data_IF_005684188138
#
_entry.id   IF_005684188138
#
_cell.length_a   1.000
_cell.length_b   1.000
_cell.length_c   1.000
_cell.angle_alpha   90.00
_cell.angle_beta   90.00
_cell.angle_gamma   90.00
#
_symmetry.space_group_name_H-M   'P 1'
#
loop_
_entity.id
_entity.type
_entity.pdbx_description
1 polymer ?
#
# COMPACT_ATOMS: atom_id res chain seq x y z
N UNK A 1 8.21 -10.52 34.27
CA UNK A 1 9.72 -10.08 34.04
C UNK A 1 9.89 -9.05 32.87
N UNK A 2 9.73 -7.51 32.99
CA UNK A 2 9.71 -6.48 31.81
C UNK A 2 10.94 -6.64 31.12
N UNK A 3 10.54 -7.07 29.66
CA UNK A 3 11.12 -7.01 28.76
C UNK A 3 10.69 -6.25 27.75
N UNK A 4 11.84 -5.39 27.54
CA UNK A 4 11.68 -3.70 26.72
C UNK A 4 12.53 -4.02 25.47
N UNK A 5 11.75 -4.24 23.78
CA UNK A 5 12.32 -3.79 22.93
C UNK A 5 12.70 -2.23 22.39
N UNK A 6 13.42 -1.97 22.01
CA UNK A 6 14.06 -0.66 21.06
C UNK A 6 14.51 -1.36 19.88
N UNK A 7 13.44 -0.24 18.82
CA UNK A 7 13.99 -0.45 17.32
C UNK A 7 13.76 0.60 16.62
N UNK A 8 14.76 0.82 15.71
CA UNK A 8 15.63 2.27 15.40
C UNK A 8 15.12 1.78 13.86
N UNK A 9 14.04 2.64 13.58
CA UNK A 9 13.99 2.78 11.99
C UNK A 9 14.50 3.48 11.57
N UNK A 10 15.87 3.08 10.87
CA UNK A 10 16.71 4.58 10.06
C UNK A 10 15.94 4.45 8.46
N UNK A 11 17.08 5.24 7.84
CA UNK A 11 16.09 5.61 6.34
C UNK A 11 16.71 4.46 5.80
N UNK A 12 17.34 3.75 6.03
CA UNK A 12 17.54 2.33 4.66
C UNK A 12 17.67 0.88 5.71
N UNK A 13 17.95 1.22 7.21
CA UNK A 13 17.75 -0.51 7.78
C UNK A 13 17.52 0.19 9.20
N UNK A 14 16.60 -1.30 9.72
CA UNK A 14 16.42 -1.28 10.92
C UNK A 14 17.13 -2.03 12.08
N UNK A 15 17.61 -1.52 13.09
CA UNK A 15 17.86 -2.15 13.73
C UNK A 15 16.98 -2.27 15.16
N UNK A 16 17.77 -3.39 16.12
CA UNK A 16 16.80 -3.37 17.42
C UNK A 16 17.77 -4.14 18.15
N UNK A 17 16.93 -3.26 19.51
CA UNK A 17 17.91 -3.92 20.80
C UNK A 17 16.94 -4.42 22.22
N UNK A 18 17.19 -5.07 22.95
CA UNK A 18 16.23 -5.79 24.06
C UNK A 18 16.81 -5.50 25.19
N UNK A 19 16.10 -4.99 26.34
CA UNK A 19 16.22 -5.62 27.12
C UNK A 19 15.58 -6.40 28.17
N UNK A 20 16.28 -7.06 28.79
CA UNK A 20 15.76 -8.45 29.69
C UNK A 20 16.03 -8.00 31.08
N UNK A 21 15.56 -7.92 32.00
CA UNK A 21 16.22 -7.89 33.64
C UNK A 21 17.19 -7.06 33.36
N UNK A 22 16.76 -6.09 33.10
CA UNK A 22 18.13 -4.71 32.66
C UNK A 22 19.42 -5.62 32.22
N UNK A 23 19.61 -6.30 31.45
CA UNK A 23 20.50 -6.95 30.72
C UNK A 23 20.22 -6.00 29.12
N UNK A 24 21.21 -5.29 28.71
CA UNK A 24 21.03 -4.96 27.08
C UNK A 24 21.60 -6.14 26.10
N UNK A 25 20.96 -6.21 25.36
CA UNK A 25 21.62 -7.54 24.35
C UNK A 25 21.30 -6.97 22.73
N UNK A 26 21.97 -6.86 22.01
CA UNK A 26 21.41 -6.30 20.32
C UNK A 26 20.87 -7.71 19.59
N UNK A 27 19.81 -7.43 18.69
CA UNK A 27 18.74 -8.14 18.72
C UNK A 27 18.92 -8.13 16.57
N UNK A 28 19.42 -9.56 16.16
CA UNK A 28 19.41 -9.90 14.97
C UNK A 28 18.49 -10.09 14.49
N UNK A 29 18.23 -9.35 13.30
CA UNK A 29 16.96 -8.82 12.81
C UNK A 29 16.52 -10.26 11.87
N UNK A 30 17.67 -9.89 11.08
CA UNK A 30 18.24 -11.08 9.70
C UNK A 30 18.59 -12.25 9.84
N UNK A 31 18.54 -13.14 8.57
CA UNK A 31 19.58 -14.22 8.97
C UNK A 31 21.15 -14.42 9.02
N UNK A 32 21.75 -13.99 10.35
CA UNK A 32 23.12 -14.05 10.84
C UNK A 32 22.87 -12.28 10.54
N UNK A 33 21.75 -11.49 10.11
CA UNK A 33 22.32 -10.05 10.06
C UNK A 33 21.75 -9.29 11.42
N UNK A 34 22.55 -8.19 11.61
CA UNK A 34 22.02 -7.13 12.94
C UNK A 34 20.71 -6.23 12.49
N UNK A 35 20.50 -6.54 10.88
CA UNK A 35 19.69 -5.76 10.37
C UNK A 35 18.99 -6.33 9.59
N UNK A 36 17.63 -5.20 9.15
CA UNK A 36 16.55 -5.60 8.00
C UNK A 36 16.57 -4.13 7.49
N UNK A 37 16.36 -4.40 5.82
CA UNK A 37 15.86 -3.29 5.12
C UNK A 37 14.97 -2.30 5.57
N UNK A 38 15.03 -0.91 5.62
CA UNK A 38 14.11 -0.17 6.50
C UNK A 38 12.79 -0.08 5.10
N UNK A 39 11.41 -0.33 5.51
CA UNK A 39 10.58 0.17 4.65
C UNK A 39 10.55 1.80 4.30
N UNK A 40 9.49 2.08 3.63
CA UNK A 40 9.06 3.73 3.65
C UNK A 40 8.60 3.99 4.69
N UNK A 41 8.78 4.89 4.90
CA UNK A 41 7.65 5.50 6.06
C UNK A 41 6.58 5.62 6.00
N UNK A 42 5.70 5.26 4.77
CA UNK A 42 4.57 5.50 4.48
C UNK A 42 4.41 4.06 3.97
N UNK A 43 4.96 3.34 4.30
CA UNK A 43 4.94 1.64 3.86
C UNK A 43 4.32 0.79 4.83
N UNK A 44 3.26 0.80 5.30
CA UNK A 44 2.27 0.59 6.61
C UNK A 44 2.72 -1.10 6.58
N UNK A 45 2.34 -1.83 5.95
CA UNK A 45 2.43 -2.94 5.67
C UNK A 45 3.95 -3.79 5.50
N UNK A 46 5.37 -2.60 4.96
CA UNK A 46 6.72 -2.92 5.42
C UNK A 46 6.53 -2.96 7.31
N UNK A 47 6.57 -1.78 7.55
CA UNK A 47 6.06 -1.41 9.10
C UNK A 47 5.50 -2.82 10.06
N UNK A 48 4.14 -2.75 9.83
CA UNK A 48 3.62 -4.32 10.49
C UNK A 48 4.74 -5.76 10.12
N UNK A 49 5.21 -5.35 8.91
CA UNK A 49 6.26 -6.88 8.67
C UNK A 49 7.67 -6.70 9.33
N UNK A 50 8.07 -5.27 9.76
CA UNK A 50 9.41 -5.64 10.76
C UNK A 50 8.77 -5.95 12.05
N UNK A 51 7.49 -5.07 12.49
CA UNK A 51 7.13 -4.97 14.06
C UNK A 51 7.37 -6.71 14.40
N UNK A 52 6.60 -7.51 13.34
CA UNK A 52 6.39 -9.00 13.68
C UNK A 52 7.71 -9.53 13.54
N UNK A 53 8.25 -9.17 12.78
CA UNK A 53 9.88 -9.75 12.33
C UNK A 53 10.40 -9.59 14.16
N UNK A 54 10.54 -8.51 14.30
CA UNK A 54 10.80 -8.48 15.78
C UNK A 54 10.82 -8.66 16.71
N UNK A 55 9.37 -8.36 16.96
CA UNK A 55 8.49 -9.87 18.21
C UNK A 55 9.08 -11.22 17.80
N UNK A 56 9.12 -11.55 16.99
CA UNK A 56 9.27 -13.20 16.75
C UNK A 56 10.65 -13.65 16.82
N UNK A 57 11.79 -12.36 16.10
CA UNK A 57 13.19 -12.58 16.91
C UNK A 57 13.25 -12.51 18.53
N UNK A 58 12.45 -11.81 19.32
CA UNK A 58 12.55 -11.26 20.04
C UNK A 58 12.23 -12.96 21.01
N UNK A 59 11.46 -13.22 20.32
CA UNK A 59 10.48 -15.16 20.98
C UNK A 59 11.77 -15.68 21.09
N UNK A 60 12.35 -15.98 19.27
CA UNK A 60 12.82 -16.91 19.53
C UNK A 60 14.54 -16.63 19.91
N UNK A 61 14.99 -16.01 20.29
CA UNK A 61 16.42 -15.25 20.06
C UNK A 61 16.12 -14.89 22.29
N UNK A 62 15.67 -14.93 22.89
CA UNK A 62 15.20 -14.08 24.00
C UNK A 62 14.60 -14.85 25.02
N UNK A 63 13.84 -15.77 24.41
CA UNK A 63 12.67 -16.59 25.17
C UNK A 63 11.86 -15.67 25.61
N UNK A 64 11.36 -14.54 25.25
CA UNK A 64 10.60 -13.41 25.86
C UNK A 64 9.38 -12.59 25.09
N UNK A 65 8.41 -12.43 25.23
CA UNK A 65 7.78 -11.55 24.52
C UNK A 65 7.46 -9.71 25.26
N UNK A 66 7.87 -8.54 24.20
CA UNK A 66 8.21 -7.54 24.73
C UNK A 66 7.17 -7.26 25.77
N UNK A 67 7.04 -6.62 26.67
CA UNK A 67 6.21 -6.01 27.12
C UNK A 67 6.20 -4.47 26.89
N UNK A 68 7.06 -3.70 26.90
CA UNK A 68 7.12 -2.29 26.04
C UNK A 68 7.79 -2.56 24.75
N UNK A 69 7.52 -1.41 24.02
CA UNK A 69 8.18 -1.13 22.85
C UNK A 69 8.50 0.66 22.92
N UNK A 70 9.79 0.77 21.99
CA UNK A 70 10.47 1.67 22.23
C UNK A 70 10.27 1.91 20.31
N UNK A 71 10.27 2.74 19.65
CA UNK A 71 10.57 3.28 18.63
C UNK A 71 11.06 4.61 18.14
N UNK A 72 12.25 4.44 17.43
CA UNK A 72 13.56 5.44 17.47
C UNK A 72 13.54 5.58 16.04
N UNK A 73 13.13 7.04 15.84
CA UNK A 73 12.93 7.60 14.21
C UNK A 73 14.08 8.86 13.98
N UNK A 74 14.09 9.07 12.69
CA UNK A 74 14.80 9.76 12.28
C UNK A 74 13.54 11.30 12.13
N UNK A 75 14.16 12.30 12.06
CA UNK A 75 12.43 13.50 11.93
C UNK A 75 11.62 13.45 10.64
N UNK A 76 12.10 12.71 9.61
CA UNK A 76 11.64 12.74 8.78
C UNK A 76 10.95 10.54 8.46
N UNK A 77 10.33 10.36 9.05
CA UNK A 77 9.69 8.94 9.48
C UNK A 77 8.20 8.86 9.44
N UNK A 78 7.67 7.56 9.75
CA UNK A 78 6.22 7.37 9.91
C UNK A 78 5.92 8.12 11.09
N UNK A 79 4.47 8.43 10.70
CA UNK A 79 3.72 9.34 12.03
C UNK A 79 3.33 8.23 13.47
N UNK A 80 3.09 9.12 14.47
CA UNK A 80 2.47 8.29 15.54
C UNK A 80 1.63 7.04 15.26
N UNK A 81 0.59 7.63 14.34
CA UNK A 81 -0.57 7.01 13.98
C UNK A 81 -0.84 5.88 13.04
N UNK A 82 0.13 6.21 12.48
CA UNK A 82 0.88 5.13 11.32
C UNK A 82 1.85 4.07 12.07
N UNK A 83 2.49 4.65 13.42
CA UNK A 83 3.21 3.67 13.76
C UNK A 83 1.97 2.27 14.84
N UNK A 84 1.22 3.46 15.73
CA UNK A 84 0.15 3.42 16.36
C UNK A 84 -0.36 1.65 15.94
N UNK A 85 -0.93 1.44 14.82
CA UNK A 85 -1.93 1.37 13.91
C UNK A 85 -0.92 -0.18 13.21
N UNK A 86 -0.12 0.29 13.06
CA UNK A 86 0.94 -0.64 12.45
C UNK A 86 1.32 -1.52 13.49
N UNK A 87 1.30 -1.46 14.95
CA UNK A 87 1.63 -1.64 16.24
C UNK A 87 0.00 -2.42 16.38
N UNK A 88 -0.54 -1.92 16.82
CA UNK A 88 -1.73 -3.24 16.76
C UNK A 88 -1.98 -4.33 16.23
N UNK A 89 -1.79 -3.86 14.84
CA UNK A 89 -1.89 -5.36 13.52
C UNK A 89 -0.81 -6.17 13.70
N UNK A 90 0.32 -5.73 13.96
CA UNK A 90 1.74 -6.49 14.47
C UNK A 90 1.13 -7.39 15.69
N UNK A 91 -0.10 -6.88 16.68
CA UNK A 91 -0.12 -7.58 17.98
C UNK A 91 1.35 -7.37 19.15
N UNK A 92 1.70 -5.95 19.02
CA UNK A 92 3.02 -5.59 19.86
C UNK A 92 2.34 -4.49 20.82
N UNK A 93 3.42 -4.21 21.75
CA UNK A 93 2.48 -3.04 22.41
C UNK A 93 3.00 -1.51 21.63
N UNK A 94 1.91 -1.16 22.40
CA UNK A 94 1.99 0.55 21.55
C UNK A 94 2.94 1.07 21.72
N UNK A 95 3.70 1.80 20.41
CA UNK A 95 5.29 2.06 20.76
C UNK A 95 4.95 3.77 21.34
N UNK A 96 6.31 3.56 22.44
CA UNK A 96 6.84 5.12 22.68
C UNK A 96 7.66 5.63 21.64
N UNK A 97 7.41 6.76 21.03
CA UNK A 97 8.12 7.12 19.93
C UNK A 97 8.98 8.23 20.16
N UNK A 98 10.23 7.78 20.23
CA UNK A 98 11.60 8.71 20.26
C UNK A 98 12.37 9.10 19.15
N UNK A 99 12.89 10.02 19.22
CA UNK A 99 13.45 11.05 17.86
C UNK A 99 14.91 10.58 18.42
N UNK A 100 15.48 10.27 16.94
CA UNK A 100 16.39 9.85 16.79
C UNK A 100 17.92 10.55 17.44
N UNK A 101 17.88 11.45 17.36
CA UNK A 101 18.77 12.47 17.94
C UNK A 101 18.89 12.66 19.88
N UNK A 102 17.95 12.41 20.51
CA UNK A 102 17.51 12.11 21.70
C UNK A 102 18.09 10.85 21.95
N UNK A 103 17.16 9.48 21.33
CA UNK A 103 17.74 8.83 21.39
C UNK A 103 19.35 8.34 21.64
N UNK A 104 20.26 8.72 20.86
CA UNK A 104 21.71 8.86 20.72
C UNK A 104 22.31 10.03 21.70
N UNK A 105 21.70 10.71 22.19
CA UNK A 105 22.14 11.58 23.18
C UNK A 105 22.10 11.19 24.34
N UNK A 106 20.94 10.15 24.78
CA UNK A 106 20.32 9.45 26.18
C UNK A 106 21.78 8.40 25.95
N UNK A 107 22.16 7.58 24.77
CA UNK A 107 23.13 6.55 24.45
C UNK A 107 24.70 7.31 25.45
N UNK A 108 25.00 8.14 24.56
CA UNK A 108 26.10 9.11 24.67
C UNK A 108 26.07 9.60 26.33
N UNK A 109 25.15 9.72 27.19
CA UNK A 109 25.38 10.71 28.25
C UNK A 109 25.53 9.12 29.72
N UNK A 110 24.79 7.91 29.32
CA UNK A 110 24.11 7.01 30.09
C UNK A 110 25.17 5.54 29.53
N UNK A 111 25.16 5.57 28.37
CA UNK A 111 25.89 4.22 27.97
C UNK A 111 27.03 3.96 27.35
N UNK A 112 27.53 3.05 26.79
CA UNK A 112 29.76 2.51 26.77
C UNK A 112 29.62 3.61 25.84
N UNK A 113 30.75 3.58 25.94
CA UNK A 113 31.62 4.11 24.75
C UNK A 113 32.02 3.29 23.53
N UNK A 114 32.18 3.63 22.22
CA UNK A 114 32.46 2.66 21.30
C UNK A 114 31.60 1.95 20.51
N UNK A 115 30.48 2.21 20.90
CA UNK A 115 28.93 1.53 20.23
C UNK A 115 29.27 1.60 18.44
N UNK A 116 29.20 0.76 18.22
CA UNK A 116 28.52 1.14 16.13
C UNK A 116 27.47 2.39 16.35
N UNK A 117 27.48 3.18 15.24
CA UNK A 117 26.71 4.31 14.47
C UNK A 117 25.31 3.64 14.39
N UNK A 118 25.19 2.54 13.57
CA UNK A 118 23.98 2.23 13.11
C UNK A 118 23.45 1.89 14.55
N UNK A 119 23.87 0.81 15.35
CA UNK A 119 23.20 0.30 16.50
C UNK A 119 22.96 1.46 17.23
N UNK A 120 23.49 2.61 17.64
CA UNK A 120 23.44 3.63 18.58
C UNK A 120 22.21 3.96 18.81
N UNK A 121 20.89 4.41 18.37
CA UNK A 121 19.85 4.89 18.30
C UNK A 121 19.10 3.91 19.15
N UNK A 122 19.00 2.56 18.36
CA UNK A 122 18.14 1.33 18.86
C UNK A 122 18.97 1.23 20.39
N UNK A 123 19.76 1.23 20.82
CA UNK A 123 20.53 1.21 22.37
C UNK A 123 19.93 2.57 22.91
N UNK A 124 20.20 3.02 22.30
CA UNK A 124 19.78 4.75 23.03
C UNK A 124 18.38 4.86 23.44
N UNK A 125 17.46 4.18 22.94
CA UNK A 125 16.42 4.03 23.13
C UNK A 125 16.00 3.21 24.58
N UNK A 126 16.81 2.13 24.66
CA UNK A 126 16.85 1.21 26.20
C UNK A 126 17.59 2.39 26.87
N UNK A 127 18.43 2.92 27.05
CA UNK A 127 19.68 4.08 28.14
C UNK A 127 18.07 5.23 28.58
N UNK A 128 17.81 5.65 27.22
CA UNK A 128 16.71 6.77 27.65
C UNK A 128 15.55 6.18 28.28
N UNK A 129 15.05 5.00 27.94
CA UNK A 129 13.83 4.48 29.07
C UNK A 129 13.96 4.00 30.60
N UNK A 130 15.78 3.82 30.39
CA UNK A 130 16.49 3.61 32.08
C UNK A 130 16.53 4.87 32.49
N UNK A 131 16.88 5.95 31.89
CA UNK A 131 17.53 6.92 32.60
C UNK A 131 17.24 8.33 32.19
N UNK A 132 16.49 8.30 31.16
CA UNK A 132 15.42 9.62 30.84
C UNK A 132 16.65 10.35 30.03
N UNK A 133 16.09 11.40 29.61
CA UNK A 133 16.92 12.57 28.67
C UNK A 133 18.28 12.73 28.97
N UNK A 134 19.37 13.09 28.34
CA UNK A 134 20.72 13.50 28.15
C UNK A 134 20.61 14.63 29.37
N UNK A 135 21.55 15.02 30.51
CA UNK A 135 20.97 16.11 30.98
C UNK A 135 21.74 17.01 30.15
N UNK A 136 20.53 18.00 30.42
CA UNK A 136 21.15 19.59 29.73
C UNK A 136 21.82 20.65 30.19
N UNK A 137 22.79 20.60 30.95
CA UNK A 137 23.59 21.25 31.21
C UNK A 137 25.36 20.89 31.48
N UNK A 138 25.88 21.79 32.02
CA UNK A 138 27.80 21.54 31.90
C UNK A 138 27.67 20.87 32.85
N UNK A 139 28.96 19.64 32.41
CA UNK A 139 28.84 18.66 33.81
C UNK A 139 29.44 18.94 34.69
N UNK A 140 29.24 18.97 35.47
CA UNK A 140 29.27 19.25 37.13
C UNK A 140 30.96 19.22 37.04
N UNK A 141 31.55 20.51 37.14
CA UNK A 141 33.53 19.92 37.17
C UNK A 141 33.75 19.52 38.54
N UNK A 142 33.89 18.28 38.81
CA UNK A 142 34.53 17.50 39.55
C UNK A 142 35.50 18.19 40.07
N UNK A 143 36.28 19.09 40.98
CA UNK A 143 37.50 19.67 41.11
C UNK A 143 37.86 18.40 41.78
N UNK A 144 39.63 18.58 42.42
CA UNK A 144 40.26 17.62 42.69
C UNK A 144 39.95 17.74 44.90
N UNK A 145 39.10 18.81 44.99
CA UNK A 145 38.74 18.88 45.98
C UNK A 145 37.73 18.10 46.36
N UNK A 146 36.49 18.15 45.35
CA UNK A 146 36.00 16.74 45.00
C UNK A 146 36.02 15.86 45.02
N UNK A 147 36.91 15.09 45.17
CA UNK A 147 37.29 13.86 45.18
C UNK A 147 38.24 13.46 46.46
N UNK A 148 38.23 14.52 47.13
CA UNK A 148 38.99 14.54 49.01
C UNK A 148 40.16 14.66 48.54
N UNK A 149 41.24 14.87 47.75
CA UNK A 149 42.26 14.90 47.24
C UNK A 149 42.82 16.23 47.95
N UNK A 150 43.36 16.05 49.26
CA UNK A 150 44.18 17.18 50.16
C UNK A 150 44.95 17.68 48.99
N UNK A 151 44.97 19.13 49.69
CA UNK A 151 46.14 20.20 48.56
C UNK A 151 47.32 20.21 48.48
N UNK A 152 48.14 19.03 48.19
CA UNK A 152 49.80 19.13 48.48
C UNK A 152 49.85 20.37 48.11
N UNK A 153 50.51 21.62 49.07
CA UNK A 153 51.50 23.00 48.80
C UNK A 153 52.62 22.35 48.01
N UNK A 154 52.90 23.17 46.69
CA UNK A 154 54.26 22.89 45.86
C UNK A 154 54.98 23.35 46.46
N UNK A 155 56.13 23.04 47.05
CA UNK A 155 57.56 23.07 47.38
C UNK A 155 58.60 24.53 46.45
N UNK A 156 57.52 24.91 45.20
CA UNK A 156 58.48 25.54 44.37
C UNK A 156 58.12 27.01 44.48
N UNK A 157 58.78 27.83 44.94
CA UNK A 157 58.80 29.67 44.63
C UNK A 157 58.83 29.40 42.96
N UNK A 158 58.10 30.54 42.83
CA UNK A 158 58.10 30.91 41.30
C UNK A 158 59.25 31.59 40.95
N UNK A 159 60.05 31.63 39.74
CA UNK A 159 61.48 32.43 39.49
C UNK A 159 60.96 33.85 39.52
N UNK A 160 61.63 34.96 39.82
CA UNK A 160 61.48 36.21 39.00
C UNK A 160 61.57 36.70 38.16
N UNK A 161 60.59 37.90 37.31
CA UNK A 161 60.79 38.33 36.50
C UNK A 161 62.16 38.91 35.90
N UNK A 162 62.62 38.50 35.22
CA UNK A 162 63.67 39.06 34.06
C UNK A 162 63.15 39.86 32.85
N UNK A 163 63.16 41.35 33.12
CA UNK A 163 63.34 42.19 31.88
C UNK A 163 64.45 42.47 31.32
N UNK A 164 65.22 42.34 30.35
CA UNK A 164 65.63 43.13 29.35
C UNK A 164 64.87 43.46 28.12
N UNK A 165 65.57 45.34 28.08
CA UNK A 165 65.05 45.91 26.54
C UNK A 165 65.81 45.83 25.66
N UNK A 166 65.58 46.08 24.50
CA UNK A 166 66.02 46.70 23.31
C UNK A 166 65.00 46.89 22.37
N UNK A 167 65.31 48.50 22.31
CA UNK A 167 64.45 49.14 21.35
C UNK A 167 65.43 49.62 20.15
N UNK A 168 65.27 50.60 19.42
CA UNK A 168 64.51 50.50 18.30
C UNK A 168 65.44 50.41 16.98
N UNK A 169 65.17 49.86 16.04
CA UNK A 169 65.32 50.23 14.72
C UNK A 169 64.57 49.99 13.99
N UNK A 170 63.62 51.02 12.93
CA UNK A 170 62.92 51.53 12.06
C UNK A 170 63.10 51.00 10.22
N UNK A 171 62.40 50.02 9.98
CA UNK A 171 62.79 50.04 8.67
C UNK A 171 61.03 49.89 7.99
N UNK A 172 60.47 50.25 7.06
CA UNK A 172 59.18 50.31 6.54
C UNK A 172 59.03 48.95 5.61
N UNK A 173 58.54 48.19 5.68
CA UNK A 173 57.25 48.09 4.59
C UNK A 173 55.52 47.54 5.15
N UNK A 174 55.05 48.22 4.05
CA UNK A 174 53.56 47.73 4.31
C UNK A 174 53.26 46.75 4.08
N UNK A 175 52.43 46.12 4.38
CA UNK A 175 51.68 44.74 3.89
C UNK A 175 50.35 44.21 4.66
N UNK A 176 49.75 44.14 3.73
CA UNK A 176 48.22 43.36 3.56
C UNK A 176 47.68 42.16 4.13
N UNK A 177 46.56 41.61 4.44
CA UNK A 177 45.92 40.89 5.25
C UNK A 177 46.23 39.45 4.58
N UNK A 178 47.02 38.37 5.29
CA UNK A 178 47.14 37.21 4.31
C UNK A 178 46.00 35.72 5.20
N UNK A 179 44.92 35.79 4.96
CA UNK A 179 44.42 34.83 5.13
C UNK A 179 45.07 33.36 4.78
N UNK A 180 44.84 32.19 4.91
CA UNK A 180 45.23 30.91 4.40
C UNK A 180 44.82 29.45 5.23
N UNK A 181 44.71 28.61 5.38
CA UNK A 181 44.09 27.88 4.27
C UNK A 181 43.15 26.59 4.35
N UNK A 182 41.94 26.32 3.82
CA UNK A 182 41.35 25.24 3.79
C UNK A 182 40.99 25.15 1.83
N UNK A 183 41.71 23.88 1.60
CA UNK A 183 41.94 23.67 -0.07
C UNK A 183 40.36 23.38 -0.60
N UNK A 184 39.92 24.17 -1.09
CA UNK A 184 38.54 23.96 -2.38
C UNK A 184 39.73 24.13 -3.76
N UNK A 185 38.70 23.28 -4.56
CA UNK A 185 39.36 23.49 -6.07
C UNK A 185 38.89 24.63 -6.76
N UNK A 186 39.86 24.77 -7.73
CA UNK A 186 39.85 26.25 -7.91
C UNK A 186 39.06 26.60 -8.90
N UNK A 187 38.37 27.78 -8.88
CA UNK A 187 37.11 28.60 -9.27
C UNK A 187 37.23 28.77 -11.15
N UNK A 188 38.10 28.55 -11.56
CA UNK A 188 38.06 27.75 -13.13
C UNK A 188 37.54 26.44 -13.51
N UNK A 189 37.97 25.80 -12.61
CA UNK A 189 36.99 24.32 -12.83
C UNK A 189 35.28 24.68 -12.36
N UNK A 190 34.69 25.76 -11.42
CA UNK A 190 33.63 25.07 -10.97
C UNK A 190 32.72 26.35 -12.74
N UNK A 191 33.43 27.33 -13.34
CA UNK A 191 32.90 27.96 -14.21
C UNK A 191 32.84 26.86 -15.20
N UNK A 192 34.16 26.22 -15.63
CA UNK A 192 33.76 25.51 -16.74
C UNK A 192 33.15 24.28 -16.51
N UNK A 193 32.63 23.98 -15.38
CA UNK A 193 31.44 23.15 -15.55
C UNK A 193 29.94 23.71 -15.42
N UNK A 194 29.70 25.12 -14.64
CA UNK A 194 28.60 25.55 -14.73
C UNK A 194 28.24 26.40 -16.60
N UNK A 195 29.79 26.51 -17.31
CA UNK A 195 29.15 26.53 -18.43
C UNK A 195 28.46 25.23 -18.96
N UNK A 196 29.18 23.92 -18.73
CA UNK A 196 28.85 22.71 -19.64
C UNK A 196 27.31 22.08 -18.86
N UNK A 197 26.86 22.59 -17.25
CA UNK A 197 25.93 22.49 -17.50
C UNK A 197 24.64 23.17 -17.93
N UNK A 198 25.25 24.45 -18.31
CA UNK A 198 24.14 25.75 -19.23
C UNK A 198 24.44 25.08 -20.24
N UNK A 199 25.30 24.65 -21.13
CA UNK A 199 25.31 24.65 -22.71
C UNK A 199 24.65 22.75 -22.19
N UNK A 200 24.43 22.15 -21.55
CA UNK A 200 24.02 20.92 -21.30
C UNK A 200 22.20 20.88 -21.20
N UNK A 201 22.10 21.98 -20.32
CA UNK A 201 21.01 22.60 -20.36
C UNK A 201 19.90 23.33 -21.46
N UNK A 202 20.97 24.59 -22.09
CA UNK A 202 20.52 24.44 -23.20
C UNK A 202 20.17 23.91 -24.40
N UNK A 203 21.53 22.84 -24.72
CA UNK A 203 21.23 21.51 -25.30
C UNK A 203 19.36 20.38 -25.22
N UNK A 204 19.26 20.75 -24.17
CA UNK A 204 18.18 19.79 -23.64
C UNK A 204 17.08 20.52 -23.67
N UNK A 205 16.75 21.97 -23.90
CA UNK A 205 15.45 22.88 -24.08
C UNK A 205 15.86 22.72 -25.42
N UNK A 206 17.20 23.12 -26.69
CA UNK A 206 16.68 22.94 -28.24
C UNK A 206 16.23 21.22 -28.81
N UNK A 207 16.79 20.25 -27.82
CA UNK A 207 16.60 18.64 -28.20
C UNK A 207 14.71 18.91 -27.61
N UNK A 208 13.95 19.46 -26.83
CA UNK A 208 12.68 19.15 -26.45
C UNK A 208 11.80 20.11 -27.16
N UNK A 209 12.66 20.89 -28.16
CA UNK A 209 11.95 22.06 -29.19
C UNK A 209 11.92 22.06 -30.58
N UNK A 210 11.52 20.34 -30.70
CA UNK A 210 11.18 19.90 -31.93
C UNK A 210 9.96 19.55 -32.40
N UNK A 211 9.05 20.33 -33.18
CA UNK A 211 7.82 20.00 -33.31
C UNK A 211 7.50 19.35 -34.23
N UNK A 212 6.61 17.79 -33.18
CA UNK A 212 5.60 17.73 -34.38
C UNK A 212 4.83 18.16 -35.01
N UNK A 213 4.94 18.70 -36.07
CA UNK A 213 3.72 19.23 -37.27
C UNK A 213 2.32 18.91 -37.07
N UNK A 214 1.51 20.05 -36.44
CA UNK A 214 0.08 20.11 -36.72
C UNK A 214 -0.37 19.17 -38.14
N UNK A 215 -0.92 18.36 -37.76
CA UNK A 215 -1.51 17.40 -38.92
C UNK A 215 -2.95 18.67 -39.63
N UNK A 216 -2.73 18.47 -41.03
CA UNK A 216 -4.04 19.75 -41.83
C UNK A 216 -5.10 18.71 -41.93
N UNK A 217 -6.10 19.30 -41.49
CA UNK A 217 -7.74 18.58 -41.65
C UNK A 217 -7.85 17.70 -42.89
N UNK A 218 -8.79 16.77 -43.23
CA UNK A 218 -8.41 15.87 -44.50
C UNK A 218 -9.17 16.30 -45.27
N UNK A 219 -8.47 16.41 -46.51
CA UNK A 219 -9.08 16.78 -48.01
C UNK A 219 -9.03 15.46 -48.93
N UNK A 220 -10.61 15.59 -48.91
CA UNK A 220 -11.14 14.51 -49.42
C UNK A 220 -9.71 14.36 -51.15
N UNK A 221 -9.70 13.07 -51.32
CA UNK A 221 -8.59 13.13 -52.82
C UNK A 221 -9.31 12.07 -52.90
N UNK A 222 -9.78 11.93 -53.96
CA UNK A 222 -10.79 10.55 -55.26
C UNK A 222 -9.55 10.00 -55.58
N UNK A 223 -9.29 9.32 -55.23
CA UNK A 223 -8.42 7.89 -56.04
C UNK A 223 -9.45 6.98 -56.67
N UNK A 224 -8.77 7.11 -58.15
CA UNK A 224 -8.92 6.47 -58.92
C UNK A 224 -8.55 5.34 -59.09
N UNK A 225 -8.82 4.58 -58.81
CA UNK A 225 -8.34 2.82 -59.14
C UNK A 225 -8.40 2.43 -60.51
N UNK A 226 -7.22 2.13 -61.47
CA UNK A 226 -7.26 1.56 -62.65
C UNK A 226 -8.20 0.25 -62.97
N UNK A 227 -8.94 0.19 -63.80
CA UNK A 227 -9.15 -1.29 -64.62
C UNK A 227 -8.80 -2.14 -65.41
N UNK A 228 -8.34 -3.32 -64.99
CA UNK A 228 -7.86 -4.04 -65.62
C UNK A 228 -8.51 -5.74 -65.77
N UNK A 229 -8.82 -6.68 -66.29
CA UNK A 229 -9.71 -7.15 -66.17
C UNK A 229 -9.83 -8.84 -66.26
N UNK A 230 -10.61 -9.38 -65.24
CA UNK A 230 -10.40 -10.73 -65.46
C UNK A 230 -11.22 -12.04 -66.26
N UNK A 231 -10.35 -13.00 -67.25
CA UNK A 231 -11.16 -13.60 -67.75
C UNK A 231 -11.81 -14.84 -67.59
N UNK A 232 -13.37 -15.09 -67.80
CA UNK A 232 -14.07 -16.19 -67.08
C UNK A 232 -14.12 -17.20 -68.50
N UNK A 233 -13.83 -18.40 -68.19
CA UNK A 233 -14.40 -19.34 -69.63
C UNK A 233 -15.54 -20.21 -69.04
N UNK A 234 -16.43 -20.42 -70.46
CA UNK A 234 -17.97 -20.29 -70.30
C UNK A 234 -18.20 -22.10 -69.64
N UNK A 235 -19.35 -22.21 -69.43
CA UNK A 235 -20.02 -23.58 -69.44
C UNK A 235 -21.27 -22.96 -70.31
N UNK A 236 -21.71 -23.24 -71.27
CA UNK A 236 -23.47 -22.95 -71.66
C UNK A 236 -23.99 -23.59 -71.02
N UNK A 237 -25.02 -23.08 -71.70
CA UNK A 237 -26.46 -23.74 -70.73
C UNK A 237 -27.44 -24.60 -71.15
N UNK A 238 -28.29 -25.61 -70.44
CA UNK A 238 -29.53 -26.14 -70.98
C UNK A 238 -30.46 -25.39 -70.19
N UNK A 239 -31.77 -24.47 -70.33
CA UNK A 239 -32.71 -24.48 -69.97
C UNK A 239 -34.27 -25.34 -69.83
N UNK A 240 -35.01 -24.88 -68.66
CA UNK A 240 -36.50 -25.04 -68.44
C UNK A 240 -36.84 -24.10 -67.76
N UNK A 241 -38.00 -23.43 -67.89
CA UNK A 241 -38.79 -22.27 -67.59
C UNK A 241 -39.58 -22.52 -65.94
N UNK A 242 -39.81 -21.79 -65.57
CA UNK A 242 -40.34 -21.45 -64.32
C UNK A 242 -42.55 -21.30 -64.00
N UNK A 243 -42.72 -21.70 -62.71
CA UNK A 243 -44.01 -20.93 -62.94
C UNK A 243 -44.18 -20.47 -61.64
N UNK A 244 -44.36 -19.21 -61.10
CA UNK A 244 -45.58 -18.20 -60.35
C UNK A 244 -45.71 -18.98 -58.66
N UNK A 245 -45.95 -17.95 -58.30
CA UNK A 245 -46.14 -17.06 -56.97
C UNK A 245 -47.74 -17.62 -56.41
N UNK A 246 -47.55 -18.05 -54.93
CA UNK A 246 -48.69 -17.24 -54.31
C UNK A 246 -48.50 -16.58 -52.70
N UNK A 247 -48.93 -15.83 -52.10
CA UNK A 247 -49.09 -15.11 -50.92
C UNK A 247 -50.25 -15.88 -49.48
N UNK A 248 -49.45 -16.07 -48.29
CA UNK A 248 -49.85 -15.82 -47.65
C UNK A 248 -49.99 -14.48 -46.10
N UNK A 249 -50.77 -14.23 -46.01
CA UNK A 249 -50.64 -12.69 -45.03
C UNK A 249 -51.75 -13.33 -43.62
N UNK A 250 -51.15 -13.08 -42.16
CA UNK A 250 -51.60 -12.86 -41.05
C UNK A 250 -52.92 -13.15 -40.78
N UNK A 251 -53.14 -13.88 -39.03
CA UNK A 251 -54.15 -13.24 -38.05
C UNK A 251 -53.92 -13.96 -36.48
N UNK A 252 -54.26 -13.09 -35.94
CA UNK A 252 -54.61 -13.14 -33.81
C UNK A 252 -55.61 -13.76 -33.67
N UNK A 253 -55.83 -14.24 -32.50
CA UNK A 253 -56.96 -15.02 -32.27
C UNK A 253 -57.43 -14.41 -30.75
N UNK A 254 -58.90 -14.35 -30.48
CA UNK A 254 -59.41 -13.55 -30.08
C UNK A 254 -60.42 -14.22 -28.96
N UNK A 255 -60.72 -13.32 -27.95
CA UNK A 255 -61.02 -13.63 -26.60
C UNK A 255 -62.68 -13.75 -26.53
N UNK A 256 -63.48 -14.71 -26.02
CA UNK A 256 -64.67 -14.48 -24.57
C UNK A 256 -65.73 -15.30 -25.37
N UNK A 257 -66.60 -15.32 -24.06
CA UNK A 257 -67.76 -15.73 -23.85
C UNK A 257 -68.79 -17.23 -24.30
N UNK A 258 -69.44 -17.49 -23.16
CA UNK A 258 -70.79 -18.17 -22.66
C UNK A 258 -70.96 -18.84 -21.59
N UNK A 259 -71.67 -17.95 -20.56
CA UNK A 259 -73.35 -17.87 -19.95
C UNK A 259 -73.62 -19.01 -19.01
N UNK A 260 -74.85 -18.92 -18.12
CA UNK A 260 -75.08 -19.55 -17.06
C UNK A 260 -76.43 -19.91 -17.15
N UNK A 261 -76.77 -21.58 -16.55
CA UNK A 261 -77.45 -21.23 -15.62
C UNK A 261 -78.23 -22.83 -15.09
N UNK A 262 -79.25 -22.86 -13.98
CA UNK A 262 -79.11 -24.23 -12.61
C UNK A 262 -79.71 -25.14 -12.28
N UNK A 263 -80.26 -25.63 -11.03
CA UNK A 263 -79.54 -26.54 -9.93
C UNK A 263 -80.39 -28.20 -10.26
N UNK A 264 -79.71 -28.96 -9.46
CA UNK A 264 -80.32 -29.50 -8.03
C UNK A 264 -79.53 -30.18 -7.65
N UNK A 265 -80.80 -30.13 -6.27
CA UNK A 265 -80.36 -30.33 -4.65
C UNK A 265 -81.33 -31.69 -4.76
N UNK A 266 -80.51 -32.49 -3.53
CA UNK A 266 -81.03 -33.98 -2.86
C UNK A 266 -79.59 -33.60 -1.67
N UNK A 267 -79.83 -33.43 -0.27
CA UNK A 267 -80.78 -34.17 0.90
C UNK A 267 -80.06 -35.64 1.09
N UNK A 268 -79.21 -35.23 2.04
CA UNK A 268 -79.28 -35.28 3.79
C UNK A 268 -78.97 -36.50 4.52
N UNK A 269 -78.11 -36.55 5.50
CA UNK A 269 -78.00 -37.25 6.42
C UNK A 269 -76.63 -36.79 8.01
N UNK A 270 -77.46 -36.29 8.70
CA UNK A 270 -77.25 -35.30 9.78
C UNK A 270 -76.31 -35.98 10.88
N UNK A 271 -75.00 -35.37 11.29
CA UNK A 271 -74.98 -35.27 12.82
C UNK A 271 -73.61 -33.92 13.26
N UNK A 272 -74.16 -33.20 14.13
CA UNK A 272 -72.93 -32.01 14.58
C UNK A 272 -73.61 -32.41 16.61
N UNK A 273 -72.88 -31.67 16.84
CA UNK A 273 -71.42 -30.81 17.38
C UNK A 273 -70.51 -31.13 18.60
N UNK A 274 -69.63 -30.52 18.85
CA UNK A 274 -69.35 -29.29 19.38
C UNK A 274 -68.39 -28.39 19.07
N UNK A 275 -68.56 -26.87 19.37
CA UNK A 275 -67.90 -25.83 18.92
C UNK A 275 -66.45 -25.57 19.69
N UNK A 276 -65.38 -25.09 19.36
CA UNK A 276 -64.89 -23.54 19.70
C UNK A 276 -63.55 -23.84 18.92
N UNK A 277 -62.61 -22.85 18.71
CA UNK A 277 -63.03 -21.80 18.81
C UNK A 277 -62.01 -21.04 17.68
N UNK A 278 -62.87 -19.86 16.96
CA UNK A 278 -61.78 -19.21 15.54
C UNK A 278 -60.96 -18.20 16.51
N UNK A 279 -59.72 -18.72 15.97
CA UNK A 279 -58.33 -17.76 16.43
C UNK A 279 -58.20 -17.94 14.91
N UNK A 280 -58.53 -16.39 14.57
CA UNK A 280 -58.22 -16.08 13.17
C UNK A 280 -56.60 -15.06 13.08
N UNK A 281 -55.58 -16.57 13.01
CA UNK A 281 -54.17 -16.49 12.69
C UNK A 281 -53.92 -15.19 11.57
N UNK A 282 -53.45 -14.10 11.79
CA UNK A 282 -52.84 -13.36 10.42
C UNK A 282 -52.03 -13.64 9.83
N UNK A 283 -52.22 -14.22 8.62
CA UNK A 283 -51.05 -14.50 7.53
C UNK A 283 -49.84 -13.65 7.95
N UNK A 284 -48.89 -15.14 8.11
CA UNK A 284 -47.40 -14.99 8.31
C UNK A 284 -47.03 -14.32 7.06
N UNK A 285 -46.74 -12.90 7.26
CA UNK A 285 -45.65 -12.47 6.39
C UNK A 285 -44.39 -12.92 6.75
N UNK A 286 -44.29 -13.85 5.61
CA UNK A 286 -42.74 -14.06 5.01
C UNK A 286 -41.74 -12.85 5.72
N UNK A 287 -41.32 -12.61 6.18
CA UNK A 287 -40.12 -11.82 6.71
C UNK A 287 -38.57 -12.11 5.82
N UNK A 288 -38.20 -11.14 4.90
CA UNK A 288 -36.82 -11.27 3.84
C UNK A 288 -36.07 -11.69 4.71
N UNK A 289 -35.38 -13.35 4.96
CA UNK A 289 -34.35 -14.29 4.90
C UNK A 289 -33.61 -12.99 4.60
N UNK A 290 -32.50 -12.64 5.12
CA UNK A 290 -31.58 -11.33 4.54
C UNK A 290 -30.31 -12.42 4.38
N UNK A 291 -30.35 -13.93 3.42
CA UNK A 291 -29.51 -14.41 3.74
C UNK A 291 -28.16 -14.13 3.12
N UNK A 292 -27.37 -13.58 4.09
CA UNK A 292 -26.13 -13.54 3.66
C UNK A 292 -25.22 -13.91 2.71
N UNK A 293 -24.62 -13.55 1.74
CA UNK A 293 -24.23 -14.35 0.51
C UNK A 293 -23.11 -14.92 0.54
N UNK A 294 -22.96 -16.29 0.02
CA UNK A 294 -21.87 -17.00 0.20
C UNK A 294 -20.55 -16.53 -0.42
N UNK A 295 -19.15 -16.66 0.37
CA UNK A 295 -18.00 -16.21 -0.30
C UNK A 295 -18.00 -17.39 -1.92
N UNK A 296 -17.44 -16.29 -2.74
CA UNK A 296 -16.85 -17.55 -4.00
C UNK A 296 -15.69 -18.06 -3.68
N UNK A 297 -15.19 -19.05 -4.90
CA UNK A 297 -13.47 -19.60 -4.30
C UNK A 297 -12.76 -18.79 -4.21
N UNK A 298 -12.59 -17.77 -4.59
CA UNK A 298 -11.96 -16.48 -4.57
C UNK A 298 -12.57 -15.47 -3.65
N UNK A 299 -11.69 -15.01 -2.22
CA UNK A 299 -11.89 -14.10 -1.42
C UNK A 299 -11.34 -13.19 -1.61
N UNK A 300 -11.35 -11.40 -1.65
CA UNK A 300 -10.69 -10.11 -2.00
C UNK A 300 -9.99 -9.75 -0.90
N UNK A 301 -8.73 -9.42 -0.37
CA UNK A 301 -8.90 -8.60 0.70
C UNK A 301 -7.44 -7.43 0.51
N UNK A 302 -7.28 -6.30 1.21
CA UNK A 302 -6.51 -5.11 0.87
C UNK A 302 -4.96 -5.99 0.94
N UNK A 303 -4.75 -7.50 1.24
CA UNK A 303 -3.49 -7.62 1.06
C UNK A 303 -3.01 -8.58 0.60
N UNK A 304 -4.13 -9.48 -0.51
CA UNK A 304 -4.44 -10.34 -1.80
C UNK A 304 -5.24 -10.80 -1.82
N UNK A 305 -5.40 -11.60 -1.93
CA UNK A 305 -6.62 -12.31 -2.11
C UNK A 305 -6.15 -14.47 -1.56
N UNK A 306 -7.28 -14.54 -1.00
CA UNK A 306 -7.48 -16.06 -0.41
C UNK A 306 -8.43 -17.07 -1.15
N UNK A 307 -8.07 -18.02 -1.83
CA UNK A 307 -8.68 -19.00 -2.28
C UNK A 307 -9.23 -20.00 -1.29
N UNK A 308 -10.58 -20.10 -1.66
CA UNK A 308 -11.31 -21.40 -0.82
C UNK A 308 -11.38 -20.73 0.45
N UNK A 309 -11.80 -19.38 0.49
CA UNK A 309 -12.43 -19.02 2.14
C UNK A 309 -12.90 -19.79 3.37
N UNK A 310 -12.56 -19.71 4.06
CA UNK A 310 -13.52 -20.15 5.50
C UNK A 310 -13.41 -22.25 5.26
N UNK A 311 -12.92 -22.55 4.26
CA UNK A 311 -12.79 -23.96 4.22
C UNK A 311 -11.30 -24.49 4.55
N UNK A 312 -11.70 -25.93 4.68
CA UNK A 312 -10.27 -26.83 5.18
C UNK A 312 -8.79 -26.23 3.73
N UNK A 313 -9.75 -25.99 2.52
CA UNK A 313 -8.58 -26.15 1.63
C UNK A 313 -7.83 -24.14 1.46
N UNK A 314 -8.10 -23.91 2.20
CA UNK A 314 -7.68 -21.89 2.53
C UNK A 314 -6.47 -21.49 2.35
N UNK A 315 -6.52 -21.10 1.12
CA UNK A 315 -4.90 -20.27 0.70
C UNK A 315 -4.52 -18.67 0.84
N UNK A 316 -4.28 -18.34 1.34
CA UNK A 316 -3.65 -17.05 1.29
C UNK A 316 -2.45 -16.46 0.50
N UNK A 317 -2.30 -15.66 -0.45
CA UNK A 317 -2.02 -15.32 -1.73
C UNK A 317 -1.73 -13.64 -1.12
N UNK A 318 -0.10 -13.55 -0.60
CA UNK A 318 -0.36 -12.18 -0.49
C UNK A 318 0.24 -10.86 -1.30
N UNK A 319 0.43 -9.98 -1.04
CA UNK A 319 1.21 -9.23 -2.75
C UNK A 319 2.77 -9.38 -1.97
N UNK A 320 3.54 -9.15 -2.85
CA UNK A 320 4.82 -9.81 -2.65
C UNK A 320 5.46 -10.83 -2.79
N UNK A 321 4.27 -12.09 -2.66
CA UNK A 321 4.61 -13.38 -2.87
C UNK A 321 5.21 -14.06 -4.13
N UNK A 322 5.09 -15.30 -3.92
CA UNK A 322 5.61 -15.93 -5.61
C UNK A 322 4.53 -15.83 -6.50
N UNK A 323 4.28 -14.54 -7.43
CA UNK A 323 3.49 -14.50 -8.42
C UNK A 323 2.49 -15.57 -9.18
N UNK A 324 4.20 -16.47 -9.69
CA UNK A 324 3.78 -18.19 -10.77
C UNK A 324 2.92 -18.86 -9.73
N UNK A 325 3.18 -19.00 -8.57
CA UNK A 325 2.77 -20.28 -7.41
C UNK A 325 1.08 -19.44 -7.55
N UNK A 326 0.89 -18.09 -7.36
CA UNK A 326 0.04 -17.82 -6.96
C UNK A 326 -1.30 -18.15 -8.45
N UNK A 327 -0.47 -17.54 -9.64
CA UNK A 327 -1.41 -17.66 -10.39
C UNK A 327 -2.27 -19.27 -11.13
N UNK A 328 -1.03 -20.33 -10.66
CA UNK A 328 -0.81 -21.41 -10.82
C UNK A 328 -2.28 -21.90 -10.11
N UNK A 329 -2.22 -21.51 -8.90
CA UNK A 329 -3.62 -22.22 -7.89
C UNK A 329 -4.82 -20.80 -8.38
N UNK A 330 -4.68 -20.06 -8.60
CA UNK A 330 -5.70 -19.23 -9.30
C UNK A 330 -6.13 -19.53 -10.36
N UNK A 331 -5.46 -20.50 -11.40
CA UNK A 331 -5.61 -20.58 -12.59
C UNK A 331 -6.94 -21.93 -12.33
N UNK A 332 -6.39 -22.99 -11.41
CA UNK A 332 -6.78 -24.10 -10.37
C UNK A 332 -8.38 -24.13 -10.15
N UNK A 333 -8.53 -22.69 -9.39
CA UNK A 333 -9.68 -22.21 -9.45
C UNK A 333 -10.70 -21.98 -10.21
N UNK A 334 -10.57 -20.89 -10.90
CA UNK A 334 -11.07 -20.39 -11.40
C UNK A 334 -11.12 -20.35 -13.33
N UNK A 335 -10.01 -21.29 -13.50
CA UNK A 335 -9.56 -21.70 -15.04
C UNK A 335 -8.92 -20.96 -15.74
N UNK A 336 -8.64 -21.10 -16.91
CA UNK A 336 -7.59 -19.97 -17.66
C UNK A 336 -7.62 -18.65 -17.60
N UNK A 337 -7.42 -17.67 -17.61
CA UNK A 337 -7.38 -16.11 -17.92
C UNK A 337 -7.86 -15.91 -18.89
N UNK A 338 -9.09 -15.11 -19.48
CA UNK A 338 -10.22 -14.77 -20.53
C UNK A 338 -8.70 -13.68 -21.44
N UNK A 339 -8.41 -12.54 -20.57
CA UNK A 339 -7.23 -12.09 -21.21
C UNK A 339 -5.84 -12.05 -20.67
N UNK A 340 -4.65 -12.25 -21.64
CA UNK A 340 -3.44 -12.57 -20.82
C UNK A 340 -2.74 -11.73 -22.09
N UNK A 341 -2.18 -10.60 -22.32
CA UNK A 341 -1.06 -9.55 -22.91
C UNK A 341 0.19 -10.31 -23.10
N UNK A 342 0.59 -11.02 -22.22
CA UNK A 342 1.85 -11.44 -21.39
C UNK A 342 2.38 -10.11 -20.67
N UNK A 343 3.64 -10.82 -20.89
CA UNK A 343 4.82 -9.84 -20.18
C UNK A 343 5.02 -8.21 -21.37
N UNK A 344 5.00 -6.89 -20.37
CA UNK A 344 5.42 -5.63 -20.86
C UNK A 344 5.46 -4.75 -20.25
N UNK A 345 5.93 -3.37 -20.44
CA UNK A 345 5.60 -2.39 -19.76
C UNK A 345 4.71 -1.99 -20.15
N UNK A 346 3.99 -1.37 -18.70
CA UNK A 346 2.82 -0.45 -18.27
C UNK A 346 2.95 0.86 -17.73
N UNK A 347 2.66 2.24 -18.83
CA UNK A 347 2.91 3.27 -18.34
C UNK A 347 1.88 4.24 -17.03
N UNK A 348 1.36 2.65 -16.54
CA UNK A 348 0.70 3.34 -14.82
C UNK A 348 1.29 2.33 -13.57
N UNK A 349 2.44 1.01 -14.30
CA UNK A 349 2.97 1.02 -13.02
C UNK A 349 3.87 1.10 -13.23
N UNK A 350 4.77 1.04 -11.11
CA UNK A 350 6.12 1.28 -10.87
C UNK A 350 6.83 0.73 -11.28
N UNK A 351 6.87 -0.64 -12.03
CA UNK A 351 7.77 -2.32 -12.30
C UNK A 351 7.61 -1.56 -13.78
N UNK A 352 8.92 -1.90 -14.29
CA UNK A 352 9.42 -2.09 -15.69
C UNK A 352 8.71 -3.43 -16.57
N UNK A 353 8.45 -4.41 -15.93
CA UNK A 353 7.90 -5.56 -16.30
C UNK A 353 6.51 -6.09 -15.55
N UNK A 354 5.20 -5.98 -16.55
CA UNK A 354 3.81 -6.19 -15.97
C UNK A 354 3.43 -7.48 -16.54
N UNK A 355 2.46 -8.28 -16.12
CA UNK A 355 1.53 -8.82 -16.91
C UNK A 355 0.13 -8.64 -16.18
N UNK A 356 -0.92 -8.59 -16.93
CA UNK A 356 -2.12 -8.55 -16.75
C UNK A 356 -3.34 -9.56 -16.75
N UNK A 357 -3.76 -10.04 -16.12
CA UNK A 357 -4.49 -11.94 -15.87
C UNK A 357 -5.82 -10.96 -15.45
N UNK A 358 -6.93 -11.43 -16.90
CA UNK A 358 -8.18 -11.18 -16.37
C UNK A 358 -9.49 -12.56 -16.47
N UNK A 359 -10.26 -12.35 -15.55
CA UNK A 359 -11.12 -13.34 -15.06
C UNK A 359 -12.76 -12.94 -15.30
N UNK A 360 -12.96 -11.83 -16.60
CA UNK A 360 -14.56 -11.30 -16.43
C UNK A 360 -13.84 -9.66 -15.93
N UNK A 361 -14.66 -9.74 -14.82
CA UNK A 361 -14.36 -8.43 -14.00
C UNK A 361 -13.09 -8.37 -13.02
N UNK A 362 -12.90 -9.67 -12.98
CA UNK A 362 -11.25 -9.77 -12.14
C UNK A 362 -9.69 -9.59 -12.57
N UNK A 363 -8.98 -8.41 -12.61
CA UNK A 363 -7.59 -8.22 -13.27
C UNK A 363 -6.71 -8.47 -12.26
N UNK A 364 -5.93 -9.82 -12.13
CA UNK A 364 -4.45 -9.78 -11.83
C UNK A 364 -3.14 -9.02 -11.79
N UNK A 365 -2.78 -8.64 -11.61
CA UNK A 365 -1.47 -7.96 -12.08
C UNK A 365 -0.08 -9.17 -11.38
N UNK A 366 0.66 -9.44 -12.14
CA UNK A 366 2.37 -9.69 -11.58
C UNK A 366 2.86 -8.62 -12.04
N UNK A 367 3.96 -8.27 -11.38
CA UNK A 367 5.27 -7.97 -11.63
C UNK A 367 6.72 -8.25 -11.70
N UNK A 368 7.61 -7.95 -12.22
CA UNK A 368 9.23 -8.21 -11.59
C UNK A 368 9.96 -6.93 -12.33
N UNK A 369 11.12 -7.19 -11.93
CA UNK A 369 11.96 -6.09 -11.77
C UNK A 369 13.08 -5.98 -13.61
N UNK A 370 12.97 -7.11 -13.71
CA UNK A 370 13.82 -7.63 -15.46
C UNK A 370 13.20 -8.81 -15.54
N UNK A 371 13.38 -9.40 -17.24
CA UNK A 371 12.83 -10.41 -17.99
C UNK A 371 13.61 -11.61 -17.35
N UNK A 372 13.35 -12.26 -16.45
CA UNK A 372 13.94 -13.77 -15.68
C UNK A 372 13.85 -13.13 -14.64
N UNK A 373 13.77 -12.47 -13.63
CA UNK A 373 13.59 -11.72 -12.05
C UNK A 373 12.20 -12.55 -11.62
N UNK A 374 11.89 -12.49 -10.29
CA UNK A 374 11.69 -13.42 -9.78
C UNK A 374 9.93 -12.33 -10.00
N UNK A 375 9.04 -12.73 -10.23
CA UNK A 375 7.47 -12.88 -10.76
C UNK A 375 7.16 -12.81 -9.09
N UNK A 376 6.22 -11.66 -8.55
CA UNK A 376 5.84 -11.20 -7.37
C UNK A 376 3.99 -10.76 -7.43
N UNK A 377 3.16 -11.50 -7.13
CA UNK A 377 2.02 -10.53 -7.10
C UNK A 377 1.79 -9.56 -6.61
N UNK A 378 1.30 -8.52 -7.50
CA UNK A 378 1.79 -7.23 -7.17
C UNK A 378 0.25 -6.38 -7.11
N UNK A 379 -1.13 -6.96 -7.40
CA UNK A 379 -2.47 -6.17 -7.40
C UNK A 379 -3.54 -7.17 -7.68
N UNK A 380 -4.41 -6.94 -7.28
CA UNK A 380 -5.96 -7.21 -8.05
C UNK A 380 -6.81 -6.03 -7.73
N UNK A 381 -7.52 -6.34 -9.03
CA UNK A 381 -8.43 -5.41 -9.55
C UNK A 381 -10.17 -5.73 -9.42
N UNK A 382 -10.78 -4.84 -9.15
CA UNK A 382 -12.41 -5.81 -9.84
C UNK A 382 -13.02 -4.75 -10.10
N UNK A 383 -14.23 -4.67 -10.81
CA UNK A 383 -15.13 -3.96 -11.61
C UNK A 383 -15.74 -5.01 -12.90
N UNK A 384 -16.79 -4.23 -13.09
CA UNK A 384 -17.56 -4.95 -14.43
C UNK A 384 -19.47 -4.77 -13.12
N UNK A 385 -19.43 -6.37 -13.60
CA UNK A 385 -21.12 -7.17 -13.01
C UNK A 385 -20.83 -7.10 -10.99
N UNK A 386 -22.08 -6.87 -10.55
CA UNK A 386 -22.18 -7.05 -9.30
C UNK A 386 -21.43 -8.38 -9.09
N UNK A 387 -20.82 -7.83 -7.78
CA UNK A 387 -20.85 -9.36 -7.07
C UNK A 387 -22.03 -10.88 -6.45
N UNK A 388 -22.63 -10.08 -6.66
CA UNK A 388 -24.25 -11.20 -6.26
C UNK A 388 -24.03 -12.14 -7.93
N UNK A 389 -23.43 -11.72 -8.35
CA UNK A 389 -23.67 -12.34 -9.71
C UNK A 389 -22.42 -13.15 -10.52
N UNK A 390 -20.97 -12.87 -9.76
CA UNK A 390 -19.70 -12.82 -9.76
C UNK A 390 -18.73 -13.76 -8.64
N UNK A 391 -20.03 -13.86 -7.57
CA UNK A 391 -19.35 -14.12 -5.75
C UNK A 391 -17.74 -13.73 -5.56
N UNK A 392 -17.34 -12.70 -6.22
CA UNK A 392 -16.13 -12.37 -6.01
C UNK A 392 -16.86 -11.41 -4.90
N UNK A 393 -16.28 -11.54 -3.20
CA UNK A 393 -15.94 -10.37 -2.09
C UNK A 393 -15.22 -10.72 -1.85
N UNK A 394 -15.09 -9.45 -0.46
CA UNK A 394 -14.11 -9.68 0.48
C UNK A 394 -15.08 -10.43 1.23
N UNK A 395 -13.92 -10.37 2.74
CA UNK A 395 -14.31 -11.42 3.92
C UNK A 395 -15.45 -10.57 4.54
N UNK A 396 -15.24 -9.16 4.46
CA UNK A 396 -16.52 -8.61 5.44
C UNK A 396 -17.80 -8.33 4.24
N UNK A 397 -17.76 -9.20 3.08
CA UNK A 397 -19.15 -8.73 2.29
C UNK A 397 -19.14 -7.86 1.59
N UNK A 398 -17.72 -7.19 0.92
CA UNK A 398 -17.94 -5.66 0.40
C UNK A 398 -17.65 -6.01 -1.44
N UNK A 399 -18.02 -6.01 -2.04
CA UNK A 399 -18.12 -6.24 -3.48
C UNK A 399 -18.48 -5.20 -4.63
N UNK A 400 -18.88 -5.23 -6.08
CA UNK A 400 -19.12 -4.54 -6.47
C UNK A 400 -20.86 -4.62 -6.76
N UNK A 401 -21.20 -3.69 -6.15
CA UNK A 401 -22.97 -2.85 -6.53
C UNK A 401 -23.16 -2.97 -4.35
N UNK A 402 -22.46 -3.05 -4.05
CA UNK A 402 -22.50 -2.95 -2.12
C UNK A 402 -22.90 -1.69 -2.11
N UNK A 403 -23.37 -1.25 -1.41
CA UNK A 403 -23.77 0.25 -0.95
C UNK A 403 -22.63 1.04 -0.07
N UNK A 404 -22.55 2.11 0.34
CA UNK A 404 -21.56 2.96 1.03
C UNK A 404 -22.11 2.79 2.54
N UNK A 405 -23.53 2.12 3.06
CA UNK A 405 -24.10 1.85 4.01
C UNK A 405 -23.27 0.71 4.60
N UNK A 406 -23.25 -0.19 3.79
CA UNK A 406 -22.77 -1.49 3.47
C UNK A 406 -21.19 -1.29 3.69
N UNK A 407 -20.09 -0.93 3.08
CA UNK A 407 -18.92 -0.38 3.17
C UNK A 407 -18.52 0.27 5.29
N UNK A 408 -19.66 1.02 5.27
CA UNK A 408 -19.42 1.71 6.73
C UNK A 408 -19.75 0.72 7.93
N UNK A 409 -21.02 0.03 7.56
CA UNK A 409 -21.07 -1.45 8.61
C UNK A 409 -19.90 -2.67 8.79
N UNK A 410 -19.27 -2.38 7.39
CA UNK A 410 -18.59 -3.70 7.65
C UNK A 410 -17.04 -2.85 8.34
N UNK A 411 -16.56 -1.70 8.17
CA UNK A 411 -15.29 -0.88 8.16
C UNK A 411 -15.27 -0.10 9.56
N UNK A 412 -16.64 0.33 9.87
CA UNK A 412 -16.72 1.18 11.00
C UNK A 412 -15.93 2.63 10.35
N UNK A 413 -15.34 2.89 11.77
CA UNK A 413 -14.56 4.15 11.28
C UNK A 413 -13.32 4.55 10.51
N UNK A 414 -13.07 2.96 10.66
CA UNK A 414 -11.73 3.17 9.64
C UNK A 414 -11.60 3.33 7.98
N UNK A 415 -12.72 3.42 7.28
CA UNK A 415 -13.20 3.55 6.06
C UNK A 415 -13.05 5.64 5.48
N UNK A 416 -11.90 5.52 4.86
CA UNK A 416 -12.17 7.37 4.38
C UNK A 416 -12.83 7.13 3.25
N UNK A 417 -13.90 8.36 3.07
CA UNK A 417 -14.42 8.45 1.66
C UNK A 417 -14.44 9.89 1.47
N UNK A 418 -13.24 9.90 -0.24
CA UNK A 418 -13.59 11.37 -0.32
C UNK A 418 -14.25 11.88 -1.90
N UNK A 419 -14.74 13.03 -1.76
CA UNK A 419 -15.98 13.60 -2.50
C UNK A 419 -14.65 14.43 -3.87
N UNK A 420 -14.40 13.94 -4.61
CA UNK A 420 -13.58 14.98 -5.27
C UNK A 420 -14.02 16.71 -5.63
N UNK A 421 -15.51 16.42 -5.96
CA UNK A 421 -15.70 17.68 -6.43
C UNK A 421 -17.32 17.77 -5.91
N UNK A 422 -17.74 18.95 -5.16
CA UNK A 422 -18.90 19.25 -4.56
C UNK A 422 -20.46 19.07 -5.79
N UNK A 423 -20.19 18.92 -7.30
CA UNK A 423 -20.32 18.95 -8.62
C UNK A 423 -20.24 17.51 -9.10
N UNK A 424 -19.94 16.68 -8.45
CA UNK A 424 -19.98 15.22 -9.06
C UNK A 424 -20.13 14.58 -7.52
N UNK A 425 -21.14 13.77 -7.23
CA UNK A 425 -21.77 12.74 -6.74
C UNK A 425 -20.98 11.33 -5.62
N UNK A 426 -20.00 10.84 -7.38
CA UNK A 426 -19.02 10.33 -7.31
C UNK A 426 -17.68 10.18 -5.98
N UNK A 427 -17.37 9.22 -5.33
CA UNK A 427 -16.29 9.48 -4.65
C UNK A 427 -15.37 8.23 -4.78
N UNK A 428 -14.29 8.37 -4.01
CA UNK A 428 -13.20 7.18 -3.98
C UNK A 428 -13.41 6.81 -2.24
N UNK A 429 -12.98 5.72 -2.12
CA UNK A 429 -13.15 5.29 -0.32
C UNK A 429 -11.74 4.06 -0.61
N UNK A 430 -11.20 4.77 0.87
CA UNK A 430 -9.99 3.35 1.54
C UNK A 430 -10.93 2.97 2.50
N UNK A 431 -10.22 1.59 2.68
CA UNK A 431 -10.94 1.07 4.21
C UNK A 431 -9.39 0.98 5.02
N UNK A 432 -8.81 1.22 4.49
CA UNK A 432 -6.97 1.60 5.65
C UNK A 432 -6.40 2.36 4.85
N UNK A 433 -6.67 3.68 4.91
CA UNK A 433 -5.45 4.80 4.36
C UNK A 433 -4.57 4.51 5.43
N UNK A 434 -4.64 4.62 6.60
CA UNK A 434 -3.56 4.80 7.75
C UNK A 434 -2.29 3.62 7.41
N UNK A 435 -2.39 2.44 6.89
CA UNK A 435 -1.20 1.42 6.88
C UNK A 435 -1.23 1.28 5.31
N UNK A 436 -2.47 1.87 4.40
CA UNK A 436 -2.38 1.97 2.84
C UNK A 436 -2.27 0.44 1.96
N UNK A 437 -2.52 -0.84 3.23
CA UNK A 437 -2.83 -2.21 2.54
C UNK A 437 -4.43 -2.13 2.62
N UNK A 438 -5.23 -1.53 2.48
CA UNK A 438 -6.53 -0.93 2.39
C UNK A 438 -7.15 -1.69 0.51
N UNK A 439 -8.44 -2.16 0.79
CA UNK A 439 -9.46 -1.82 -0.55
C UNK A 439 -9.41 -0.59 -0.71
N UNK A 440 -8.92 -0.04 -1.82
CA UNK A 440 -9.63 1.53 -2.18
C UNK A 440 -10.59 1.11 -3.37
N UNK A 441 -11.17 2.12 -3.69
CA UNK A 441 -12.48 2.10 -5.15
C UNK A 441 -13.09 2.95 -5.22
N UNK A 442 -14.18 2.83 -6.14
CA UNK A 442 -14.72 4.17 -6.10
C UNK A 442 -16.47 4.03 -6.28
N UNK A 443 -17.21 4.71 -6.12
CA UNK A 443 -18.42 4.73 -5.78
C UNK A 443 -18.98 5.46 -6.32
N UNK A 444 -20.25 5.26 -6.58
CA UNK A 444 -21.11 6.42 -7.46
C UNK A 444 -21.45 7.55 -6.94
N UNK A 445 -22.01 7.39 -5.64
CA UNK A 445 -21.96 8.56 -4.53
C UNK A 445 -21.48 8.06 -3.14
N UNK A 446 -21.13 8.85 -2.43
CA UNK A 446 -20.65 9.13 -1.21
C UNK A 446 -21.72 9.04 0.17
N UNK A 447 -23.17 9.33 -0.38
CA UNK A 447 -24.29 9.15 0.32
C UNK A 447 -24.38 7.66 0.67
N UNK A 448 -25.02 6.84 2.24
CA UNK A 448 -24.79 5.45 2.20
C UNK A 448 -25.94 4.63 1.09
N UNK A 449 -26.63 5.21 0.27
CA UNK A 449 -27.43 4.49 -1.13
C UNK A 449 -26.43 4.28 -2.31
N UNK A 450 -24.77 5.33 -2.70
CA UNK A 450 -23.97 5.01 -3.38
C UNK A 450 -23.60 3.60 -3.32
N UNK A 451 -23.66 3.38 -4.58
CA UNK A 451 -22.90 1.69 -5.12
C UNK A 451 -21.11 1.49 -5.37
N UNK A 452 -20.81 0.66 -4.72
CA UNK A 452 -19.65 0.54 -5.38
C UNK A 452 -19.58 0.17 -6.94
N UNK A 453 -18.26 0.39 -7.82
CA UNK A 453 -18.28 0.56 -9.20
C UNK A 453 -17.33 0.01 -9.29
N UNK A 454 -16.17 -0.11 -8.91
CA UNK A 454 -15.08 -0.65 -8.80
C UNK A 454 -14.21 -0.69 -7.12
N UNK A 455 -13.08 -1.15 -7.22
CA UNK A 455 -12.38 -1.72 -6.32
C UNK A 455 -10.82 -2.45 -6.15
N UNK A 456 -9.74 -2.34 -5.59
CA UNK A 456 -8.54 -2.87 -6.14
C UNK A 456 -7.50 -2.35 -4.49
N UNK A 457 -6.64 -3.87 -4.22
CA UNK A 457 -6.04 -3.50 -3.60
C UNK A 457 -4.28 -4.07 -4.11
N UNK A 458 -3.50 -3.50 -3.65
CA UNK A 458 -2.15 -3.05 -3.97
C UNK A 458 -1.62 -2.41 -4.57
N UNK A 459 -0.49 -2.09 -4.87
CA UNK A 459 0.20 -0.71 -5.32
C UNK A 459 0.98 -0.62 -6.45
N UNK A 460 0.83 -1.99 -7.14
CA UNK A 460 2.03 -2.57 -8.35
C UNK A 460 1.70 -1.57 -9.62
N UNK A 461 -0.16 -0.88 -9.50
CA UNK A 461 0.00 0.06 -10.76
C UNK A 461 -1.21 1.21 -10.19
N UNK A 462 -1.22 2.51 -10.51
CA UNK A 462 -2.15 3.32 -10.49
C UNK A 462 -3.59 3.09 -10.84
N UNK A 463 -4.22 2.87 -10.09
CA UNK A 463 -6.07 3.02 -10.80
C UNK A 463 -6.74 4.34 -10.32
N UNK A 464 -6.45 5.07 -9.49
CA UNK A 464 -7.04 6.68 -9.13
C UNK A 464 -6.34 7.47 -10.35
N UNK A 465 -6.98 7.63 -11.27
CA UNK A 465 -6.96 9.00 -12.11
C UNK A 465 -7.53 10.22 -11.70
N UNK A 466 -6.36 11.36 -11.95
CA UNK A 466 -7.17 12.92 -11.61
C UNK A 466 -8.07 13.31 -12.42
#
# INVERSE_FOLDING_TARGET
MPTVLSLHLGGSSVHAAVSVDGRIDVLSLGDGRADLPAPSPTDGPGLVRVLVTAQARCVRIVDAVPDELIVVRPDVGADDATLGEAAARARVPVPAVLDELRAVAALAAHGPAGVDRPLAPALGGLFWHRSGDAPTGPKPIVTREDLGVGASRPDRLPPAPSVVAVGPRTVFEEDAPLSGRRGGPPTPLLFVLAVLVAGAFAALMVLRVDDRPIAPPPSIVTTVVPSFPTSVPPVDASTTQPPVVDAATTSVPPVDASTTQPPVVDAATTSVPPVDASTTQPPVVDAPTSTVPHLGSVTLSGVGFTLDATTDGERLWAFGDDGEAALADLVTVMGQPIGDPGWGPDDRCTTPEVRRLGWGGLEVVLSRMAAGGPTLLAQWYLTGQDSDATSLWTLERIGIGSTVGDLRAAHGGQITLERPSDRDPAGWFDTEPLLGDGIRGAVGNTSDVGRVLLMWAGEGCQRRFG
#
